data_IF_059130418446
#
_entry.id   IF_059130418446
#
_cell.length_a   1.000
_cell.length_b   1.000
_cell.length_c   1.000
_cell.angle_alpha   90.00
_cell.angle_beta   90.00
_cell.angle_gamma   90.00
#
_symmetry.space_group_name_H-M   'P 1'
#
loop_
_entity.id
_entity.type
_entity.pdbx_description
1 polymer ?
#
# COMPACT_ATOMS: atom_id res chain seq x y z
N UNK A 1 -0.67 0.16 -12.20
CA UNK A 1 0.88 0.06 -12.98
C UNK A 1 0.00 -1.59 -13.57
N UNK A 2 0.80 -2.49 -14.88
CA UNK A 2 0.34 -4.26 -15.50
C UNK A 2 1.49 -4.22 -14.25
N UNK A 3 1.34 -5.54 -14.88
CA UNK A 3 2.79 -6.93 -13.85
C UNK A 3 4.35 -6.56 -14.31
N UNK A 4 4.16 -6.30 -16.06
CA UNK A 4 5.12 -5.64 -16.17
C UNK A 4 6.05 -4.35 -15.90
N UNK A 5 5.24 -3.46 -15.99
CA UNK A 5 5.73 -2.18 -15.24
C UNK A 5 6.27 -2.07 -13.94
N UNK A 6 5.21 -2.67 -12.71
CA UNK A 6 5.36 -3.11 -11.37
C UNK A 6 6.66 -3.93 -11.29
N UNK A 7 6.69 -4.72 -12.06
CA UNK A 7 8.22 -5.78 -12.07
C UNK A 7 9.30 -5.33 -12.76
N UNK A 8 9.24 -4.08 -13.50
CA UNK A 8 10.89 -3.72 -13.98
C UNK A 8 10.59 -2.37 -13.36
N UNK A 9 9.74 -1.26 -12.33
CA UNK A 9 10.23 -0.89 -11.08
C UNK A 9 11.12 -2.11 -10.28
N UNK A 10 10.01 -2.66 -9.64
CA UNK A 10 10.75 -3.20 -8.40
C UNK A 10 12.37 -3.29 -8.74
N UNK A 11 12.29 -4.30 -9.80
CA UNK A 11 13.95 -4.85 -10.40
C UNK A 11 14.89 -3.73 -10.13
N UNK A 12 14.85 -2.26 -10.08
CA UNK A 12 15.51 -1.04 -9.57
C UNK A 12 15.42 -1.22 -7.74
N UNK A 13 14.74 -1.57 -7.26
CA UNK A 13 14.63 -1.46 -5.65
C UNK A 13 15.73 -2.60 -4.97
N UNK A 14 16.93 -2.22 -4.34
CA UNK A 14 17.46 -2.65 -3.38
C UNK A 14 16.69 -3.61 -2.42
N UNK A 15 16.99 -4.77 -1.79
CA UNK A 15 16.23 -5.57 -0.70
C UNK A 15 15.67 -4.35 0.52
N UNK A 16 16.98 -4.50 0.60
CA UNK A 16 16.62 -2.96 2.13
C UNK A 16 15.16 -2.04 1.58
N UNK A 17 15.31 -1.48 0.57
CA UNK A 17 13.97 -0.87 -0.32
C UNK A 17 12.59 -1.27 0.09
N UNK A 18 13.34 -2.55 -1.01
CA UNK A 18 12.05 -3.79 -1.10
C UNK A 18 11.22 -4.37 0.60
N UNK A 19 11.97 -4.06 1.42
CA UNK A 19 11.69 -4.85 3.13
C UNK A 19 10.86 -3.15 3.73
N UNK A 20 11.63 -1.97 3.34
CA UNK A 20 10.95 -0.84 3.71
C UNK A 20 9.53 -0.83 2.78
N UNK A 21 9.39 -0.64 1.68
CA UNK A 21 7.88 -1.00 0.92
C UNK A 21 7.17 -2.12 1.89
N UNK A 22 7.42 -3.24 1.88
CA UNK A 22 6.25 -4.55 2.33
C UNK A 22 5.93 -3.69 3.56
N UNK A 23 6.88 -3.07 4.56
CA UNK A 23 6.46 -3.02 6.18
C UNK A 23 5.73 -1.50 6.08
N UNK A 24 5.87 -0.21 5.16
CA UNK A 24 5.01 0.66 5.18
C UNK A 24 3.77 0.46 4.56
N UNK A 25 3.60 -0.94 3.61
CA UNK A 25 2.26 -1.06 3.17
C UNK A 25 1.49 -1.92 4.17
N UNK A 26 2.33 -3.00 5.11
CA UNK A 26 1.39 -3.56 6.17
C UNK A 26 1.04 -2.09 7.57
N UNK A 27 1.81 -1.24 7.80
CA UNK A 27 1.57 0.01 8.71
C UNK A 27 0.91 0.58 7.87
N UNK A 28 0.43 0.96 6.71
CA UNK A 28 -0.87 1.20 6.37
C UNK A 28 -2.46 0.74 6.25
N UNK A 29 -2.97 -0.50 6.07
CA UNK A 29 -2.98 -1.26 6.88
C UNK A 29 -3.24 -1.45 7.89
N UNK A 30 -3.01 -1.44 8.91
CA UNK A 30 -2.90 -1.81 10.77
C UNK A 30 -3.62 -0.08 10.51
N UNK A 31 -2.65 0.84 10.05
CA UNK A 31 -2.99 2.43 10.71
C UNK A 31 -4.96 2.46 10.16
N UNK A 32 -5.07 2.25 8.99
CA UNK A 32 -6.54 2.02 9.10
C UNK A 32 -7.65 0.86 9.26
N UNK A 33 -6.84 -0.17 10.22
CA UNK A 33 -7.63 -0.69 11.36
C UNK A 33 -8.23 -1.79 10.25
N UNK A 34 -7.46 -2.36 9.05
CA UNK A 34 -8.22 -2.91 8.31
C UNK A 34 -7.30 -4.81 8.88
N UNK A 35 -6.44 -4.14 9.36
CA UNK A 35 -6.01 -5.70 9.93
C UNK A 35 -5.44 -5.55 11.48
N UNK A 36 -5.61 -6.24 12.69
CA UNK A 36 -5.38 -6.62 13.94
C UNK A 36 -4.27 -7.24 14.17
N UNK A 37 -3.15 -7.00 15.00
CA UNK A 37 -1.75 -7.89 15.53
C UNK A 37 -0.94 -8.20 14.48
N UNK A 38 -1.05 -7.51 13.22
CA UNK A 38 -0.33 -7.94 12.21
C UNK A 38 1.74 -7.06 12.58
N UNK A 39 1.51 -6.18 13.44
CA UNK A 39 2.51 -5.16 13.52
C UNK A 39 2.39 -4.70 14.96
N UNK A 40 2.91 -4.03 15.80
CA UNK A 40 3.47 -3.79 17.47
C UNK A 40 2.40 -2.80 17.62
N UNK A 41 1.66 -2.90 18.70
CA UNK A 41 0.84 -1.53 19.04
C UNK A 41 0.88 -0.53 19.24
N UNK A 42 2.32 -0.63 20.02
CA UNK A 42 3.45 0.82 20.24
C UNK A 42 3.64 1.47 18.64
N UNK A 43 3.84 0.59 17.32
CA UNK A 43 4.39 1.12 16.16
C UNK A 43 2.83 1.64 15.71
N UNK A 44 1.66 1.10 15.71
CA UNK A 44 0.08 1.52 15.05
C UNK A 44 0.05 2.88 16.12
N UNK A 45 0.47 2.66 17.53
CA UNK A 45 -0.20 3.57 18.33
C UNK A 45 0.71 5.10 17.91
N UNK A 46 2.05 4.95 17.43
CA UNK A 46 2.98 6.15 16.80
C UNK A 46 2.27 6.57 15.48
N UNK A 47 2.02 5.57 14.25
CA UNK A 47 1.25 6.18 13.54
C UNK A 47 -0.19 6.65 13.14
N UNK A 48 -0.97 6.27 14.19
CA UNK A 48 -2.04 6.87 14.49
C UNK A 48 -1.72 8.55 15.24
N UNK A 49 -1.00 8.75 15.55
CA UNK A 49 -0.67 10.03 16.21
C UNK A 49 -0.21 10.58 14.73
N UNK A 50 1.01 9.97 14.32
CA UNK A 50 1.72 10.62 13.03
C UNK A 50 0.75 11.07 11.95
N UNK A 51 -0.06 10.65 11.76
CA UNK A 51 -0.55 10.34 10.07
C UNK A 51 -2.16 10.47 10.60
N UNK A 52 -2.33 11.06 11.33
CA UNK A 52 -4.25 10.90 11.58
C UNK A 52 -5.08 11.23 10.21
N UNK A 53 -4.64 11.66 9.28
CA UNK A 53 -5.37 12.11 8.23
C UNK A 53 -5.47 11.49 6.99
N UNK A 54 -4.46 9.59 7.55
CA UNK A 54 -5.14 9.28 6.93
C UNK A 54 -5.88 7.82 7.13
N UNK A 55 -6.17 7.87 8.00
CA UNK A 55 -7.31 7.24 9.10
C UNK A 55 -8.69 7.81 8.09
N UNK A 56 -9.43 7.10 7.62
CA UNK A 56 -10.59 7.62 7.09
C UNK A 56 -11.72 6.36 7.08
N UNK A 57 -12.74 6.84 7.71
CA UNK A 57 -14.03 5.41 7.71
C UNK A 57 -15.43 6.04 6.63
N UNK A 58 -16.13 4.86 6.14
CA UNK A 58 -17.40 5.07 5.54
C UNK A 58 -18.24 4.18 6.75
N UNK A 59 -19.23 4.46 7.46
CA UNK A 59 -20.60 3.81 7.74
C UNK A 59 -19.67 2.81 9.27
N UNK A 60 -18.85 3.44 9.71
CA UNK A 60 -18.08 3.13 10.77
C UNK A 60 -16.77 1.70 10.22
N UNK A 61 -16.77 1.60 9.17
CA UNK A 61 -16.02 0.54 8.20
C UNK A 61 -14.44 1.39 7.71
N UNK A 62 -13.27 1.18 8.41
CA UNK A 62 -11.89 1.45 7.25
C UNK A 62 -12.42 1.81 5.70
N UNK A 63 -11.55 2.68 5.64
CA UNK A 63 -11.67 3.15 3.80
C UNK A 63 -10.67 2.94 3.62
N UNK A 64 -10.16 1.79 2.40
CA UNK A 64 -8.55 1.67 1.92
C UNK A 64 -8.75 2.75 0.59
N UNK A 65 -7.94 3.46 0.35
CA UNK A 65 -7.36 4.82 -0.76
C UNK A 65 -6.10 4.46 -1.38
N UNK A 66 -6.23 3.79 -2.41
CA UNK A 66 -4.92 3.76 -3.24
C UNK A 66 -3.73 5.05 -2.78
N UNK A 67 -4.64 6.15 -3.10
CA UNK A 67 -4.00 7.66 -2.83
C UNK A 67 -3.62 7.59 -1.66
N UNK A 68 -4.03 7.01 -0.56
CA UNK A 68 -3.45 7.73 0.77
C UNK A 68 -2.39 6.56 1.46
N UNK A 69 -2.55 5.18 0.94
CA UNK A 69 -1.38 4.09 0.65
C UNK A 69 -0.19 4.40 0.28
N UNK A 70 0.08 4.99 -0.57
CA UNK A 70 0.90 5.44 -1.55
C UNK A 70 1.73 6.25 -0.82
N UNK A 71 0.91 7.90 -0.86
CA UNK A 71 1.31 8.72 0.23
C UNK A 71 1.63 8.58 1.11
N UNK A 72 1.21 7.53 2.18
CA UNK A 72 1.56 7.25 2.99
C UNK A 72 3.21 6.55 3.56
N UNK A 73 3.35 5.32 2.11
CA UNK A 73 3.86 4.69 1.96
C UNK A 73 5.46 5.65 1.80
N UNK A 74 5.59 6.56 0.83
CA UNK A 74 6.24 7.24 0.48
C UNK A 74 6.80 8.55 1.85
N UNK A 75 5.92 8.54 2.73
CA UNK A 75 5.92 9.85 3.72
C UNK A 75 6.82 9.11 4.47
N UNK A 76 6.71 7.64 4.95
CA UNK A 76 7.40 6.25 5.99
C UNK A 76 8.76 6.35 5.32
N UNK A 77 9.28 5.98 3.75
CA UNK A 77 10.07 5.18 3.11
C UNK A 77 11.28 5.97 3.36
N UNK A 78 10.41 7.20 2.82
CA UNK A 78 11.29 8.26 1.43
C UNK A 78 11.34 7.84 0.38
N UNK A 79 10.96 6.70 -0.03
CA UNK A 79 11.13 6.70 -1.54
C UNK A 79 10.37 7.14 -2.62
N UNK A 80 10.51 7.19 -3.69
CA UNK A 80 9.46 8.13 -4.43
C UNK A 80 7.86 7.11 -5.00
N UNK A 81 6.95 7.62 -5.28
CA UNK A 81 5.27 7.39 -5.29
C UNK A 81 5.43 6.25 -6.48
N UNK A 82 6.63 6.19 -7.36
CA UNK A 82 6.63 5.03 -8.49
C UNK A 82 6.98 4.12 -7.66
N UNK A 83 8.13 3.86 -6.59
CA UNK A 83 8.22 2.55 -6.18
C UNK A 83 6.79 2.17 -5.19
N UNK A 84 6.17 2.92 -4.48
CA UNK A 84 5.32 2.84 -3.47
C UNK A 84 4.43 2.45 -4.30
N UNK A 85 3.75 2.96 -5.48
CA UNK A 85 2.74 2.26 -6.42
C UNK A 85 2.71 1.17 -6.87
N UNK A 86 4.06 0.75 -7.43
CA UNK A 86 4.92 -0.55 -7.43
C UNK A 86 4.74 -1.89 -6.79
N UNK A 87 4.80 -0.64 -5.65
CA UNK A 87 5.08 -2.18 -4.34
C UNK A 87 3.09 -2.52 -4.00
N UNK A 88 2.41 -1.94 -3.95
CA UNK A 88 0.84 -1.45 -3.66
C UNK A 88 0.55 -2.85 -4.64
N UNK A 89 0.84 -2.04 -5.92
CA UNK A 89 0.33 -2.86 -7.23
C UNK A 89 0.65 -4.46 -7.20
N UNK A 90 1.93 -4.28 -7.36
CA UNK A 90 2.57 -6.14 -6.77
C UNK A 90 1.70 -6.80 -5.95
N UNK A 91 1.84 -6.21 -4.69
CA UNK A 91 0.95 -7.37 -3.44
C UNK A 91 0.17 -6.95 -3.61
N UNK A 92 -1.09 -6.79 -4.19
CA UNK A 92 -2.47 -6.52 -4.74
C UNK A 92 -2.61 -7.73 -5.51
N UNK A 93 -1.33 -7.86 -6.72
CA UNK A 93 -1.76 -9.21 -7.72
C UNK A 93 -1.12 -10.38 -6.84
N UNK A 94 -0.11 -10.71 -6.23
CA UNK A 94 0.30 -11.58 -5.60
C UNK A 94 -0.95 -12.15 -4.64
N UNK A 95 -1.72 -11.07 -3.74
CA UNK A 95 -3.02 -11.68 -2.50
C UNK A 95 -3.93 -12.38 -3.78
N UNK A 96 -4.57 -11.53 -4.54
CA UNK A 96 -5.83 -12.05 -5.20
C UNK A 96 -5.49 -12.83 -6.67
N UNK A 97 -4.01 -13.05 -6.85
CA UNK A 97 -4.12 -14.24 -8.44
C UNK A 97 -4.72 -13.04 -9.57
N UNK A 98 -5.32 -12.03 -9.42
CA UNK A 98 -5.63 -11.66 -10.60
C UNK A 98 -5.27 -11.69 -12.23
N UNK A 99 -5.27 -11.85 -12.99
CA UNK A 99 -4.67 -11.73 -14.16
C UNK A 99 -4.52 -10.10 -14.39
N UNK A 100 -3.62 -10.41 -15.40
CA UNK A 100 -3.34 -8.63 -15.96
C UNK A 100 -4.84 -8.19 -16.25
N UNK A 101 -5.56 -9.04 -17.05
CA UNK A 101 -6.99 -8.65 -17.81
C UNK A 101 -7.87 -7.87 -16.54
N UNK A 102 -8.05 -8.57 -15.86
CA UNK A 102 -8.90 -8.30 -14.49
C UNK A 102 -8.73 -7.04 -13.86
N UNK A 103 -7.07 -6.66 -13.96
CA UNK A 103 -7.01 -5.59 -13.20
C UNK A 103 -7.15 -3.74 -14.27
N UNK A 104 -7.01 -4.45 -15.56
CA UNK A 104 -6.92 -3.39 -16.35
C UNK A 104 -8.70 -3.31 -16.38
N UNK A 105 -9.74 -4.30 -16.60
CA UNK A 105 -11.29 -4.01 -16.95
C UNK A 105 -11.58 -3.30 -15.13
N UNK A 106 -11.17 -3.33 -13.98
CA UNK A 106 -11.44 -2.36 -12.45
C UNK A 106 -10.86 -1.48 -13.25
N UNK A 107 -9.83 -0.73 -13.71
CA UNK A 107 -9.58 0.65 -14.11
C UNK A 107 -10.45 1.24 -15.13
N UNK A 108 -11.00 0.24 -16.13
CA UNK A 108 -11.68 0.88 -16.96
C UNK A 108 -13.62 1.04 -16.52
N UNK A 109 -14.28 0.52 -15.39
CA UNK A 109 -14.99 0.87 -14.67
C UNK A 109 -14.71 1.55 -13.61
N UNK A 110 -13.88 2.53 -13.47
CA UNK A 110 -14.04 3.05 -12.39
C UNK A 110 -13.53 4.90 -12.97
N UNK A 111 -13.55 4.76 -14.38
CA UNK A 111 -13.80 6.16 -14.87
C UNK A 111 -15.47 6.56 -15.79
#
# INVERSE_FOLDING_TARGET
MTPDEFTAVLERATEGERVALDGAHWRYISLIGLVHDALPAEVVAADQKAYPHFIKQMDGSPLFSDADCTAFMVAVTGLSAEFCEAWKDHDFYELHGETAEEMAARQSSAS
#
